data_IF_921155670441
#
_entry.id   IF_921155670441
#
_cell.length_a   1.000
_cell.length_b   1.000
_cell.length_c   1.000
_cell.angle_alpha   90.00
_cell.angle_beta   90.00
_cell.angle_gamma   90.00
#
_symmetry.space_group_name_H-M   'P 1'
#
loop_
_entity.id
_entity.type
_entity.pdbx_description
1 polymer ?
#
# COMPACT_ATOMS: atom_id res chain seq x y z
N UNK A 1 3.68 13.57 -8.99
CA UNK A 1 4.00 12.45 -9.41
C UNK A 1 3.05 11.47 -8.03
N UNK A 2 2.59 10.56 -8.16
CA UNK A 2 1.71 9.52 -7.01
C UNK A 2 2.48 8.14 -7.95
N UNK A 3 3.16 7.80 -7.22
CA UNK A 3 3.61 6.42 -7.00
C UNK A 3 3.42 5.61 -5.61
N UNK A 4 3.03 4.33 -6.42
CA UNK A 4 2.30 3.16 -5.12
C UNK A 4 3.55 2.45 -5.42
N UNK A 5 4.50 2.36 -4.13
CA UNK A 5 5.55 1.83 -4.07
C UNK A 5 4.69 0.08 -3.29
N UNK A 6 4.89 -0.86 -3.88
CA UNK A 6 5.15 -2.51 -3.22
C UNK A 6 6.26 -3.23 -2.94
N UNK A 7 6.15 -4.07 -1.96
CA UNK A 7 7.10 -4.49 -1.50
C UNK A 7 6.27 -6.38 -1.34
N UNK A 8 6.13 -7.10 -1.34
CA UNK A 8 5.40 -8.59 -1.83
C UNK A 8 6.78 -9.58 -1.21
N UNK A 9 6.16 -9.63 0.10
CA UNK A 9 7.06 -10.89 0.63
C UNK A 9 6.11 -12.43 0.47
N UNK A 10 6.61 -13.12 1.20
CA UNK A 10 6.03 -14.49 0.84
C UNK A 10 4.29 -14.84 1.31
N UNK A 11 4.27 -13.73 2.73
CA UNK A 11 3.29 -13.74 3.42
C UNK A 11 2.34 -12.51 3.47
N UNK A 12 3.35 -11.26 2.98
CA UNK A 12 3.25 -9.84 3.62
C UNK A 12 3.16 -9.47 2.00
N UNK A 13 2.28 -8.32 2.49
CA UNK A 13 2.70 -6.78 1.45
C UNK A 13 2.47 -5.88 2.09
N UNK A 14 3.47 -5.06 2.20
CA UNK A 14 3.88 -3.51 2.52
C UNK A 14 3.82 -2.79 1.00
N UNK A 15 3.06 -1.77 1.20
CA UNK A 15 2.76 -0.67 0.33
C UNK A 15 3.04 1.02 0.73
N UNK A 16 3.25 1.75 -0.08
CA UNK A 16 3.59 2.90 0.36
C UNK A 16 2.43 4.11 -1.12
N UNK A 17 2.05 5.01 -0.91
CA UNK A 17 1.93 6.01 -2.14
C UNK A 17 2.51 7.40 -1.77
N UNK A 18 3.37 7.78 -2.93
CA UNK A 18 4.41 8.44 -2.38
C UNK A 18 3.98 9.51 -3.45
N UNK A 19 4.41 10.51 -3.11
CA UNK A 19 4.20 11.81 -3.89
C UNK A 19 5.85 12.49 -4.51
N UNK A 20 6.46 12.13 -5.72
CA UNK A 20 7.31 12.61 -6.13
C UNK A 20 7.55 13.78 -7.13
N UNK A 21 6.20 14.57 -6.98
CA UNK A 21 6.15 15.50 -7.71
C UNK A 21 6.98 16.89 -7.83
N UNK A 22 7.12 16.88 -6.09
CA UNK A 22 7.83 18.17 -5.25
C UNK A 22 9.25 18.24 -5.76
N UNK A 23 9.48 19.94 -5.53
CA UNK A 23 11.00 20.46 -6.21
C UNK A 23 12.20 20.07 -5.17
N UNK A 24 11.70 19.41 -3.87
CA UNK A 24 13.03 19.28 -2.75
C UNK A 24 12.48 18.43 -2.68
N UNK A 25 11.61 17.08 -2.01
CA UNK A 25 11.37 16.00 -1.45
C UNK A 25 10.45 15.14 -1.75
N UNK A 26 10.42 13.85 -2.01
CA UNK A 26 9.67 12.89 -1.86
C UNK A 26 8.67 13.04 -0.81
N UNK A 27 7.35 12.75 -0.74
CA UNK A 27 6.81 12.89 0.63
C UNK A 27 5.60 11.45 0.53
N UNK A 28 5.64 11.08 1.69
CA UNK A 28 4.70 9.70 1.96
C UNK A 28 3.30 10.32 2.05
N UNK A 29 2.47 9.61 1.22
CA UNK A 29 0.85 10.20 1.61
C UNK A 29 0.52 9.47 2.43
N UNK A 30 0.58 8.12 1.80
CA UNK A 30 -0.15 7.26 2.86
C UNK A 30 0.34 5.79 2.93
N UNK A 31 0.23 4.61 3.67
CA UNK A 31 0.94 3.51 3.29
C UNK A 31 0.65 2.74 4.21
N UNK A 32 1.32 1.16 4.46
CA UNK A 32 0.27 -0.06 5.52
C UNK A 32 1.22 -1.11 4.84
N UNK A 33 0.64 -2.45 5.26
CA UNK A 33 0.90 -3.67 5.89
C UNK A 33 -0.17 -4.60 5.48
N UNK A 34 -0.11 -4.98 4.66
CA UNK A 34 -1.33 -6.21 4.58
C UNK A 34 -0.39 -7.71 5.49
N UNK A 35 -0.48 -8.62 6.53
CA UNK A 35 0.09 -9.50 6.98
C UNK A 35 -0.46 -11.01 6.60
N UNK A 36 0.52 -12.23 7.00
CA UNK A 36 -0.64 -13.60 7.22
C UNK A 36 -1.67 -13.35 5.97
N UNK A 37 -1.16 -13.22 4.57
CA UNK A 37 -1.63 -13.57 3.40
C UNK A 37 -2.16 -15.64 3.31
N UNK A 38 -2.80 -15.42 2.88
CA UNK A 38 -3.63 -16.94 2.51
C UNK A 38 -3.57 -17.56 4.07
N UNK A 39 -4.01 -16.61 5.21
CA UNK A 39 -4.69 -17.27 6.30
C UNK A 39 -5.30 -16.39 7.25
N UNK A 40 -5.20 -16.37 8.64
CA UNK A 40 -5.92 -15.37 9.34
C UNK A 40 -5.28 -13.89 9.19
N UNK A 41 -5.68 -13.64 8.05
CA UNK A 41 -5.06 -12.30 7.51
C UNK A 41 -5.22 -10.72 8.35
N UNK A 42 -4.38 -9.69 8.57
CA UNK A 42 -4.77 -8.46 9.46
C UNK A 42 -3.82 -7.42 8.26
N UNK A 43 -4.51 -6.45 8.34
CA UNK A 43 -3.61 -5.40 7.78
C UNK A 43 -3.89 -4.26 9.17
N UNK A 44 -2.49 -2.84 8.65
CA UNK A 44 -2.87 -1.93 9.37
C UNK A 44 -2.16 -0.54 8.42
N UNK A 45 -2.90 0.25 7.96
CA UNK A 45 -3.09 1.10 6.80
C UNK A 45 -3.19 2.77 7.84
N UNK A 46 -2.59 3.79 6.86
CA UNK A 46 -2.34 4.72 7.41
C UNK A 46 -2.39 5.67 6.28
N UNK A 47 -2.86 6.95 6.43
CA UNK A 47 -2.88 8.39 6.00
C UNK A 47 -1.53 9.18 6.72
N UNK A 48 -0.92 9.73 5.62
CA UNK A 48 0.31 10.66 6.88
C UNK A 48 -0.52 11.85 7.29
N UNK A 49 -0.14 12.09 8.59
CA UNK A 49 -0.90 13.01 9.62
C UNK A 49 -1.72 12.32 10.76
N UNK A 50 -3.12 10.94 9.74
CA UNK A 50 -3.37 10.61 10.90
C UNK A 50 -2.96 9.23 11.42
N UNK A 51 -3.91 8.75 12.86
CA UNK A 51 -3.48 7.65 13.51
C UNK A 51 -3.92 6.18 12.37
N UNK A 52 -3.11 5.44 12.37
CA UNK A 52 -3.19 4.01 11.83
C UNK A 52 -4.49 3.07 12.13
N UNK A 53 -4.66 2.55 10.99
CA UNK A 53 -6.34 1.67 11.18
C UNK A 53 -5.61 0.34 11.55
N UNK A 54 -6.38 -0.64 12.12
CA UNK A 54 -6.02 -1.85 12.21
C UNK A 54 -7.07 -2.69 12.15
N UNK A 55 -7.02 -4.11 11.07
CA UNK A 55 -8.57 -4.90 11.47
C UNK A 55 -7.85 -6.25 10.72
N UNK A 56 -8.90 -6.94 10.47
CA UNK A 56 -9.08 -8.43 9.71
C UNK A 56 -9.22 -7.99 8.16
N UNK A 57 -9.13 -8.95 7.54
CA UNK A 57 -8.67 -8.63 5.95
C UNK A 57 -8.90 -9.79 5.21
N UNK A 58 -10.33 -10.58 4.42
CA UNK A 58 -9.92 -11.63 3.60
C UNK A 58 -8.91 -11.34 2.41
N UNK A 59 -7.66 -12.29 2.87
CA UNK A 59 -6.16 -11.96 1.58
C UNK A 59 -6.31 -13.28 0.99
N UNK A 60 -6.94 -14.03 0.29
CA UNK A 60 -6.46 -15.61 0.52
C UNK A 60 -5.18 -15.52 -0.41
N UNK A 61 -5.00 -14.54 -1.32
CA UNK A 61 -3.27 -14.24 -2.08
C UNK A 61 -2.82 -12.58 -2.66
N UNK A 62 -1.70 -13.10 -3.02
CA UNK A 62 -1.25 -11.19 -3.25
C UNK A 62 -2.10 -10.42 -4.10
N UNK A 63 -3.11 -11.28 -4.80
CA UNK A 63 -3.97 -10.70 -5.78
C UNK A 63 -4.95 -10.04 -4.90
N UNK A 64 -5.76 -10.56 -4.14
CA UNK A 64 -6.91 -9.91 -2.74
C UNK A 64 -5.65 -9.16 -2.22
N UNK A 65 -5.00 -9.36 -1.97
CA UNK A 65 -3.83 -8.28 -1.20
C UNK A 65 -3.87 -6.58 -1.70
N UNK A 66 -3.49 -7.16 -2.75
CA UNK A 66 -3.22 -5.84 -3.62
C UNK A 66 -4.58 -5.21 -4.02
N UNK A 67 -5.65 -5.58 -4.37
CA UNK A 67 -6.94 -5.52 -4.53
C UNK A 67 -7.47 -4.44 -3.49
N UNK A 68 -7.22 -4.83 -2.04
CA UNK A 68 -7.43 -4.65 -1.00
C UNK A 68 -6.93 -2.71 -0.65
N UNK A 69 -5.47 -3.20 -0.99
CA UNK A 69 -4.84 -1.81 -0.82
C UNK A 69 -5.79 -0.70 -1.75
N UNK A 70 -5.71 -1.00 -3.36
CA UNK A 70 -6.43 -0.37 -4.16
C UNK A 70 -8.03 0.18 -3.73
N UNK A 71 -8.67 -0.63 -3.12
CA UNK A 71 -10.02 -0.41 -3.14
C UNK A 71 -9.80 0.93 -1.45
N UNK A 72 -8.96 0.66 -0.85
CA UNK A 72 -8.49 1.53 0.31
C UNK A 72 -7.99 2.99 -0.50
N UNK A 73 -7.27 2.84 -1.21
CA UNK A 73 -6.43 3.81 -1.56
C UNK A 73 -7.67 4.75 -2.66
N UNK A 74 -8.66 4.18 -3.43
CA UNK A 74 -9.64 4.70 -3.83
C UNK A 74 -10.58 4.98 -3.41
N UNK A 75 -11.01 4.28 -1.92
CA UNK A 75 -11.76 5.13 -0.36
C UNK A 75 -11.32 6.49 -0.30
N UNK A 76 -9.91 6.98 -0.67
CA UNK A 76 -9.42 8.21 -0.30
C UNK A 76 -8.88 9.05 -1.52
N UNK A 77 -10.16 9.18 -2.16
CA UNK A 77 -9.95 10.25 -3.48
C UNK A 77 -8.77 11.77 -3.18
N UNK A 78 -8.95 12.31 -1.86
CA UNK A 78 -7.73 13.42 -1.49
C UNK A 78 -6.49 12.79 -2.11
N UNK A 79 -6.18 11.44 -2.04
CA UNK A 79 -4.36 10.85 -2.03
C UNK A 79 -4.39 11.31 -2.99
N UNK A 80 -5.09 11.78 -3.88
CA UNK A 80 -4.75 11.16 -5.69
C UNK A 80 -4.65 10.23 -6.54
N UNK A 81 -4.87 10.08 -7.75
CA UNK A 81 -4.69 9.31 -8.47
C UNK A 81 -2.99 8.56 -8.43
N UNK A 82 -3.05 7.25 -8.76
CA UNK A 82 -1.89 6.51 -8.83
C UNK A 82 -1.44 6.85 -10.18
N UNK A 83 -0.24 7.16 -10.55
CA UNK A 83 0.34 7.79 -12.05
C UNK A 83 1.35 6.19 -12.08
N UNK A 84 2.08 5.66 -11.43
CA UNK A 84 2.93 4.58 -11.48
C UNK A 84 2.82 3.98 -10.64
N UNK A 85 3.26 2.12 -10.85
CA UNK A 85 3.61 1.24 -9.75
C UNK A 85 4.96 0.78 -9.80
N UNK A 86 5.99 0.90 -8.70
CA UNK A 86 7.27 0.87 -8.59
C UNK A 86 7.07 -1.11 -7.48
N UNK A 87 7.78 -1.75 -8.04
CA UNK A 87 7.46 -3.10 -7.50
C UNK A 87 9.48 -3.74 -7.05
N UNK A 88 9.42 -4.12 -5.61
CA UNK A 88 10.86 -4.29 -5.50
C UNK A 88 10.88 -5.78 -5.91
N UNK A 89 11.67 -5.91 -6.82
CA UNK A 89 12.27 -7.34 -7.32
C UNK A 89 13.67 -7.46 -6.53
N UNK A 90 13.65 -9.22 -5.91
CA UNK A 90 14.82 -9.59 -4.84
C UNK A 90 16.01 -9.81 -6.18
N UNK A 91 15.93 -10.86 -7.15
CA UNK A 91 16.89 -11.61 -8.20
C UNK A 91 15.71 -11.21 -9.74
N UNK A 92 16.85 -10.41 -10.47
CA UNK A 92 16.20 -9.98 -11.45
C UNK A 92 17.20 -11.41 -12.17
#
# INVERSE_FOLDING_TARGET
MKILVLNCGSATLKFQLIDTGGANEDHKLAGGLIDRIGGDSSYEFQIAGDSPRQGKVAAENHEAAVAKVIEWLGANPHLGFIEAVGHRVVHG
#
